data_IF_763348540060
#
_entry.id   IF_763348540060
#
_cell.length_a   1.000
_cell.length_b   1.000
_cell.length_c   1.000
_cell.angle_alpha   90.00
_cell.angle_beta   90.00
_cell.angle_gamma   90.00
#
_symmetry.space_group_name_H-M   'P 1'
#
loop_
_entity.id
_entity.type
_entity.pdbx_description
1 polymer ?
#
# COMPACT_ATOMS: atom_id res chain seq x y z
N UNK A 1 -9.65 23.13 7.64
CA UNK A 1 -11.05 21.92 7.03
C UNK A 1 -9.75 20.21 7.17
N UNK A 2 -10.22 20.17 8.17
CA UNK A 2 -9.43 18.63 8.23
C UNK A 2 -10.17 17.55 7.86
N UNK A 3 -10.02 17.14 6.84
CA UNK A 3 -10.67 16.12 5.99
C UNK A 3 -10.16 14.46 6.43
N UNK A 4 -10.51 14.07 7.26
CA UNK A 4 -9.97 12.64 8.00
C UNK A 4 -10.55 11.51 7.13
N UNK A 5 -9.98 11.37 5.62
CA UNK A 5 -10.37 10.32 5.21
C UNK A 5 -9.87 9.21 5.54
N UNK A 6 -10.96 7.88 5.97
CA UNK A 6 -10.14 6.78 6.54
C UNK A 6 -9.00 6.37 5.23
N UNK A 7 -8.26 5.40 5.55
CA UNK A 7 -6.91 4.61 5.05
C UNK A 7 -7.27 3.70 3.67
N UNK A 8 -8.34 2.93 4.02
CA UNK A 8 -9.04 2.76 2.97
C UNK A 8 -9.64 3.16 2.07
N UNK A 9 -10.46 4.10 2.16
CA UNK A 9 -11.22 4.95 1.03
C UNK A 9 -10.06 6.35 0.06
N UNK A 10 -9.08 6.48 1.04
CA UNK A 10 -7.98 6.48 0.14
C UNK A 10 -7.46 5.53 -0.57
N UNK A 11 -7.10 4.42 -0.43
CA UNK A 11 -7.03 3.94 -1.39
C UNK A 11 -7.46 3.41 -2.59
N UNK A 12 -8.94 3.14 -2.43
CA UNK A 12 -10.18 2.97 -3.22
C UNK A 12 -9.96 4.49 -4.28
N UNK A 13 -9.45 5.63 -3.44
CA UNK A 13 -9.55 6.51 -4.74
C UNK A 13 -7.98 6.95 -5.70
N UNK A 14 -7.05 6.08 -5.24
CA UNK A 14 -5.99 5.47 -5.57
C UNK A 14 -6.37 4.70 -6.83
N UNK A 15 -7.11 3.58 -6.97
CA UNK A 15 -7.47 2.70 -7.52
C UNK A 15 -7.19 1.47 -6.87
N UNK A 16 -6.59 1.40 -6.40
CA UNK A 16 -5.75 0.42 -5.23
C UNK A 16 -7.12 -0.13 -4.26
N UNK A 17 -7.04 -1.84 -4.65
CA UNK A 17 -7.94 -2.57 -3.92
C UNK A 17 -7.40 -2.76 -2.01
N UNK A 18 -8.17 -2.04 -1.11
CA UNK A 18 -7.33 -2.04 -0.15
C UNK A 18 -7.65 -4.14 0.84
N UNK A 19 -8.59 -4.43 -0.05
CA UNK A 19 -8.97 -5.77 0.59
C UNK A 19 -7.64 -6.70 -0.09
N UNK A 20 -7.67 -6.71 -1.18
CA UNK A 20 -6.41 -7.16 -1.66
C UNK A 20 -4.79 -7.05 -1.41
N UNK A 21 -4.70 -6.26 -0.90
CA UNK A 21 -3.17 -5.00 -0.47
C UNK A 21 -3.42 -5.73 1.03
N UNK A 22 -4.67 -5.41 1.95
CA UNK A 22 -4.44 -6.10 3.08
C UNK A 22 -4.13 -7.45 3.10
N UNK A 23 -4.65 -8.46 2.61
CA UNK A 23 -4.15 -9.84 2.67
C UNK A 23 -2.85 -10.48 2.28
N UNK A 24 -2.68 -9.75 0.56
CA UNK A 24 -1.01 -9.54 0.20
C UNK A 24 -0.10 -9.34 1.28
N UNK A 25 -0.12 -8.05 2.31
CA UNK A 25 0.87 -7.49 2.91
C UNK A 25 0.43 -6.51 4.11
N UNK A 26 -0.17 -7.71 5.00
CA UNK A 26 -0.79 -6.94 6.21
C UNK A 26 0.14 -6.03 6.94
N UNK A 27 1.01 -6.75 6.75
CA UNK A 27 1.97 -5.35 7.86
C UNK A 27 2.56 -4.29 7.48
N UNK A 28 2.55 -4.26 5.88
CA UNK A 28 2.84 -2.92 5.46
C UNK A 28 1.87 -2.70 5.28
N UNK A 29 0.25 -3.11 5.33
CA UNK A 29 -1.06 -2.15 5.03
C UNK A 29 -1.13 -1.29 6.49
N UNK A 30 -0.75 -2.47 7.75
CA UNK A 30 -0.89 -1.49 9.29
C UNK A 30 -0.02 -0.40 9.28
N UNK A 31 1.76 -0.47 8.67
CA UNK A 31 2.29 0.31 9.10
C UNK A 31 1.99 1.45 8.15
N UNK A 32 1.58 1.41 6.93
CA UNK A 32 0.99 2.25 6.14
C UNK A 32 -0.40 3.23 6.99
N UNK A 33 -1.67 2.48 7.39
CA UNK A 33 -2.33 2.80 7.33
C UNK A 33 -1.74 3.73 9.27
N UNK A 34 -0.78 3.43 9.83
CA UNK A 34 -0.54 4.21 11.31
C UNK A 34 0.29 5.43 10.43
N UNK A 35 1.38 5.20 9.59
CA UNK A 35 1.55 6.61 8.99
C UNK A 35 0.67 7.58 8.19
N UNK A 36 -0.42 7.12 7.96
CA UNK A 36 -1.26 7.80 7.08
C UNK A 36 -2.13 8.68 8.59
N UNK A 37 -2.17 7.49 9.63
CA UNK A 37 -3.07 8.46 10.57
C UNK A 37 -2.47 9.15 11.31
N UNK A 38 -0.90 9.62 10.69
CA UNK A 38 -0.14 10.66 11.65
C UNK A 38 -0.21 12.02 10.32
N UNK A 39 -0.39 11.99 9.09
CA UNK A 39 -0.09 12.54 8.53
C UNK A 39 -1.57 13.06 7.19
N UNK A 40 -1.53 14.45 6.35
CA UNK A 40 -2.48 14.61 5.17
C UNK A 40 -2.23 13.41 4.19
N UNK A 41 -3.53 13.03 3.72
CA UNK A 41 -3.24 12.30 2.56
C UNK A 41 -2.37 12.50 1.10
N UNK A 42 -2.30 13.71 0.90
CA UNK A 42 -1.43 14.56 0.05
C UNK A 42 -0.11 14.21 0.43
N UNK A 43 0.36 14.72 1.79
CA UNK A 43 1.76 14.49 2.20
C UNK A 43 2.29 13.22 2.10
N UNK A 44 1.17 12.30 2.66
CA UNK A 44 1.39 10.49 2.60
C UNK A 44 1.71 10.23 1.47
N UNK A 45 1.01 10.77 0.60
CA UNK A 45 1.05 10.20 -0.91
C UNK A 45 2.14 10.71 -1.52
N UNK A 46 2.59 11.91 -1.68
CA UNK A 46 4.27 12.23 -1.62
C UNK A 46 5.08 11.33 -1.03
N UNK A 47 5.48 11.22 -0.03
CA UNK A 47 6.14 10.73 0.43
C UNK A 47 6.29 9.12 0.18
N UNK A 48 4.93 8.27 0.52
CA UNK A 48 4.80 6.91 -0.33
C UNK A 48 4.64 6.69 -1.69
N UNK A 49 4.25 7.76 -2.81
CA UNK A 49 4.68 7.76 -3.97
C UNK A 49 5.07 6.72 -4.84
N UNK A 50 6.51 6.00 -4.14
CA UNK A 50 7.38 5.19 -5.14
C UNK A 50 7.07 3.75 -4.46
N UNK A 51 5.93 3.68 -3.08
CA UNK A 51 5.85 2.64 -2.78
C UNK A 51 4.14 2.35 -3.42
N UNK A 52 3.12 3.46 -3.52
CA UNK A 52 1.78 3.33 -4.09
C UNK A 52 1.87 2.84 -5.30
N UNK A 53 2.70 3.42 -6.26
CA UNK A 53 2.93 3.28 -7.87
C UNK A 53 3.29 1.64 -7.79
N UNK A 54 3.78 0.99 -7.45
CA UNK A 54 3.75 -0.18 -7.56
C UNK A 54 2.67 -1.08 -7.22
N UNK A 55 2.15 -0.45 -5.38
CA UNK A 55 0.76 -1.14 -5.10
C UNK A 55 -0.04 -1.21 -6.17
N UNK A 56 -0.36 0.26 -6.72
CA UNK A 56 -1.78 0.31 -7.96
C UNK A 56 -1.34 -0.62 -8.93
N UNK A 57 -0.19 -0.78 -9.50
CA UNK A 57 0.03 -1.89 -10.55
C UNK A 57 0.43 -3.24 -10.19
N UNK A 58 0.14 -3.74 -8.90
CA UNK A 58 0.00 -5.07 -8.44
C UNK A 58 -1.18 -5.41 -7.55
N UNK A 59 -1.92 -4.25 -7.23
CA UNK A 59 -3.41 -4.41 -6.59
C UNK A 59 -4.40 -3.18 -7.15
N UNK A 60 -4.51 -3.20 -8.43
CA UNK A 60 -5.48 -2.77 -9.47
C UNK A 60 -6.73 -3.45 -8.77
N UNK A 61 -7.78 -2.49 -8.73
CA UNK A 61 -8.86 -2.56 -8.38
C UNK A 61 -9.34 -2.52 -9.54
N UNK A 62 -9.26 -3.91 -10.49
CA UNK A 62 -9.50 -4.36 -11.26
C UNK A 62 -11.06 -5.73 -10.97
N UNK A 63 -12.03 -5.52 -11.17
CA UNK A 63 -13.44 -6.24 -10.58
C UNK A 63 -13.23 -7.51 -10.48
N UNK A 64 -14.14 -8.29 -9.96
CA UNK A 64 -13.62 -9.34 -8.71
C UNK A 64 -13.85 -10.11 -9.45
N UNK A 65 -12.20 -10.86 -9.69
CA UNK A 65 -11.90 -12.22 -10.61
C UNK A 65 -10.81 -12.63 -9.18
N UNK A 66 -11.69 -13.74 -8.32
CA UNK A 66 -11.18 -14.54 -7.58
C UNK A 66 -10.27 -15.24 -7.75
N UNK A 67 -9.13 -15.36 -6.82
CA UNK A 67 -7.93 -16.13 -6.24
C UNK A 67 -6.66 -15.71 -6.14
N UNK A 68 -5.83 -16.37 -5.12
CA UNK A 68 -4.65 -16.12 -4.35
C UNK A 68 -3.86 -16.36 -5.19
N UNK A 69 -2.47 -15.59 -5.83
CA UNK A 69 -1.23 -16.34 -5.56
C UNK A 69 -0.29 -15.01 -5.14
N UNK A 70 0.84 -15.20 -4.14
CA UNK A 70 2.53 -15.36 -4.27
C UNK A 70 3.31 -13.84 -4.85
N UNK A 71 3.84 -13.00 -4.10
CA UNK A 71 5.45 -13.44 -4.06
C UNK A 71 5.60 -12.94 -3.16
N UNK A 72 6.77 -13.06 -2.33
CA UNK A 72 7.57 -12.75 -1.47
C UNK A 72 8.68 -11.55 -2.09
N UNK A 73 8.64 -10.18 -1.47
CA UNK A 73 9.74 -9.37 -1.85
C UNK A 73 11.25 -10.10 -1.07
N UNK A 74 12.25 -10.60 -1.37
CA UNK A 74 13.01 -10.48 -1.48
C UNK A 74 14.14 -9.40 -0.71
N UNK A 75 13.74 -9.62 0.65
CA UNK A 75 14.90 -8.69 1.21
C UNK A 75 16.45 -8.83 0.64
N UNK A 76 17.08 -7.49 -0.28
CA UNK A 76 17.91 -7.75 -0.59
C UNK A 76 18.82 -7.76 0.76
N UNK A 77 19.35 -8.81 0.72
CA UNK A 77 20.85 -8.72 1.70
C UNK A 77 21.95 -8.33 1.67
N UNK A 78 22.19 -7.34 1.56
CA UNK A 78 23.95 -6.58 1.43
C UNK A 78 24.66 -7.45 1.75
N UNK A 79 25.47 -8.09 1.19
CA UNK A 79 26.69 -8.83 1.44
C UNK A 79 27.85 -8.26 1.73
N UNK A 80 28.18 -7.60 2.83
CA UNK A 80 29.19 -6.68 3.13
C UNK A 80 30.37 -7.37 2.48
N UNK A 81 31.54 -7.83 2.37
CA UNK A 81 32.65 -8.35 1.97
C UNK A 81 33.39 -7.49 2.94
N UNK A 82 34.34 -8.08 3.58
CA UNK A 82 35.66 -8.23 4.37
C UNK A 82 36.30 -6.93 4.33
#
# INVERSE_FOLDING_TARGET
>A
MENHQSFESYLISKKIDSAKFKLAEQSLYEALASDFEQMHPDSFTQQKLFLINPLRRKYLAQEPSVSPPISPRKIFKPKIQK
#
